data_IF_505754850664
#
_entry.id   IF_505754850664
#
_cell.length_a   1.000
_cell.length_b   1.000
_cell.length_c   1.000
_cell.angle_alpha   90.00
_cell.angle_beta   90.00
_cell.angle_gamma   90.00
#
_symmetry.space_group_name_H-M   'P 1'
#
loop_
_entity.id
_entity.type
_entity.pdbx_description
1 polymer ?
#
# COMPACT_ATOMS: atom_id res chain seq x y z
N UNK A 1 20.36 -3.39 -5.73
CA UNK A 1 19.93 -2.34 -5.47
C UNK A 1 18.43 -2.15 -5.91
N UNK A 2 17.71 -1.68 -4.59
CA UNK A 2 16.22 -2.61 -4.15
C UNK A 2 15.62 -1.24 -5.12
N UNK A 3 14.76 -2.33 -5.62
CA UNK A 3 13.58 -1.39 -6.75
C UNK A 3 12.49 -1.47 -6.05
N UNK A 4 12.45 0.75 -5.64
CA UNK A 4 10.93 1.18 -4.78
C UNK A 4 10.09 1.44 -5.94
N UNK A 5 8.81 0.81 -5.66
CA UNK A 5 7.83 2.08 -7.11
C UNK A 5 6.73 2.75 -6.06
N UNK A 6 6.76 4.01 -6.34
CA UNK A 6 6.06 5.01 -5.93
C UNK A 6 4.94 5.29 -6.28
N UNK A 7 3.79 5.52 -5.92
CA UNK A 7 2.42 5.96 -6.44
C UNK A 7 1.68 7.33 -5.21
N UNK A 8 1.95 8.54 -5.76
CA UNK A 8 1.49 9.46 -4.91
C UNK A 8 0.07 9.81 -5.25
N UNK A 9 -0.26 10.47 -4.29
CA UNK A 9 -1.62 11.60 -4.28
C UNK A 9 -2.85 10.76 -4.68
N UNK A 10 -2.53 9.13 -4.52
CA UNK A 10 -3.74 8.35 -5.15
C UNK A 10 -5.46 9.04 -4.48
N UNK A 11 -6.64 8.96 -5.15
CA UNK A 11 -7.32 9.26 -4.22
C UNK A 11 -7.81 7.78 -4.27
N UNK A 12 -8.26 7.90 -2.47
CA UNK A 12 -8.83 6.57 -2.17
C UNK A 12 -10.21 6.67 -1.29
N UNK A 13 -11.35 6.01 -1.86
CA UNK A 13 -12.93 6.39 -1.29
C UNK A 13 -12.96 6.13 0.16
N UNK A 14 -13.28 6.21 0.70
CA UNK A 14 -13.06 5.90 2.61
C UNK A 14 -14.55 5.74 2.95
N UNK A 15 -15.18 6.84 2.37
CA UNK A 15 -17.00 5.84 2.36
C UNK A 15 -18.03 7.12 1.20
N UNK A 16 -18.95 6.70 1.09
CA UNK A 16 -19.88 7.67 0.01
C UNK A 16 -19.56 8.85 0.19
N UNK A 17 -19.05 9.38 1.13
CA UNK A 17 -18.74 11.39 1.34
C UNK A 17 -18.01 11.87 1.37
N UNK A 18 -16.55 11.00 1.54
CA UNK A 18 -15.34 11.10 1.99
C UNK A 18 -14.09 10.31 1.39
N UNK A 19 -13.35 11.37 0.38
CA UNK A 19 -12.18 10.98 -0.21
C UNK A 19 -11.05 11.10 0.16
N UNK A 20 -9.84 10.80 0.46
CA UNK A 20 -8.60 10.91 0.92
C UNK A 20 -7.24 10.48 0.07
N UNK A 21 -6.75 11.33 0.20
CA UNK A 21 -5.44 11.01 -0.75
C UNK A 21 -4.30 10.19 -0.02
N UNK A 22 -4.13 8.99 -0.77
CA UNK A 22 -2.86 8.17 0.13
C UNK A 22 -1.90 7.80 -0.65
N UNK A 23 -0.53 8.58 -0.22
CA UNK A 23 0.63 7.58 -0.83
C UNK A 23 0.89 5.89 -0.96
N UNK A 24 1.81 5.46 -1.74
CA UNK A 24 1.83 3.95 -1.66
C UNK A 24 3.23 3.49 -2.24
N UNK A 25 4.10 3.11 -1.48
CA UNK A 25 5.42 2.38 -1.70
C UNK A 25 5.55 0.97 -1.67
N UNK A 26 6.30 0.05 -2.96
CA UNK A 26 6.16 -1.33 -2.89
C UNK A 26 7.78 -1.50 -3.20
N UNK A 27 8.04 -1.67 -1.75
CA UNK A 27 9.42 -2.26 -1.94
C UNK A 27 10.25 -3.35 -1.74
N UNK A 28 11.66 -3.56 -1.48
CA UNK A 28 12.10 -4.79 -1.42
C UNK A 28 13.39 -4.56 -0.06
N UNK A 29 12.79 -5.49 1.00
CA UNK A 29 14.17 -5.40 2.36
C UNK A 29 14.46 -6.95 2.39
N UNK A 30 15.88 -7.19 2.39
CA UNK A 30 16.68 -8.59 2.62
C UNK A 30 16.06 -9.23 3.99
N UNK A 31 15.78 -7.98 4.99
CA UNK A 31 14.90 -9.10 6.08
C UNK A 31 13.51 -9.43 6.01
N UNK A 32 12.86 -8.96 5.45
CA UNK A 32 11.06 -8.91 5.46
C UNK A 32 10.74 -9.38 4.17
N UNK A 33 11.79 -9.80 2.94
CA UNK A 33 11.35 -9.29 1.54
C UNK A 33 10.50 -8.69 1.04
N UNK A 34 9.36 -8.34 0.10
CA UNK A 34 8.74 -7.56 -0.18
C UNK A 34 7.89 -6.50 0.65
N UNK A 35 7.36 -5.38 0.86
CA UNK A 35 6.55 -4.91 1.46
C UNK A 35 5.64 -3.98 0.69
N UNK A 36 4.67 -3.52 1.83
CA UNK A 36 3.55 -2.72 0.47
C UNK A 36 4.01 -1.58 1.68
N UNK A 37 4.28 0.35 2.39
CA UNK A 37 3.81 0.94 2.53
C UNK A 37 2.64 2.13 2.24
N UNK A 38 1.97 2.34 3.25
CA UNK A 38 0.75 2.92 2.92
C UNK A 38 0.29 4.55 3.84
N UNK A 39 0.63 5.22 3.03
CA UNK A 39 0.63 6.74 4.12
C UNK A 39 -0.57 7.91 3.78
N UNK A 40 -0.71 8.42 4.85
CA UNK A 40 -1.70 9.77 4.55
C UNK A 40 -1.93 10.55 6.01
N UNK A 41 -1.96 11.87 5.57
CA UNK A 41 -1.89 12.59 7.23
C UNK A 41 -1.12 12.16 8.17
N UNK A 42 0.47 12.09 7.67
CA UNK A 42 1.19 11.29 8.82
C UNK A 42 1.01 10.18 9.63
N UNK A 43 -0.24 9.40 9.01
CA UNK A 43 -0.42 8.08 9.48
C UNK A 43 0.59 6.89 8.27
N UNK A 44 0.96 5.91 9.01
CA UNK A 44 1.44 5.08 8.15
C UNK A 44 0.93 3.33 8.26
N UNK A 45 0.97 2.70 7.29
CA UNK A 45 0.35 1.13 7.37
C UNK A 45 1.50 0.35 6.43
N UNK A 46 2.35 -0.40 6.93
CA UNK A 46 2.98 -1.35 6.53
C UNK A 46 2.99 -2.65 6.68
N UNK A 47 2.50 -3.68 5.05
CA UNK A 47 1.91 -4.53 5.05
C UNK A 47 2.99 -5.53 4.11
N UNK A 48 3.05 -7.01 4.51
CA UNK A 48 3.48 -7.87 3.83
C UNK A 48 3.12 -8.27 2.63
N UNK A 49 3.61 -9.24 1.71
CA UNK A 49 3.38 -9.62 0.46
C UNK A 49 2.14 -10.26 0.56
N UNK A 50 1.94 -10.90 1.62
CA UNK A 50 0.38 -11.79 1.98
C UNK A 50 -0.48 -10.93 2.46
N UNK A 51 -0.49 -9.75 2.67
CA UNK A 51 -1.37 -8.61 3.02
C UNK A 51 -1.35 -8.96 4.64
N UNK A 52 -0.31 -9.38 5.41
CA UNK A 52 -0.28 -9.57 6.52
C UNK A 52 0.26 -8.19 7.14
N UNK A 53 -0.75 -7.39 8.33
CA UNK A 53 -0.31 -6.18 8.81
C UNK A 53 0.81 -6.65 9.42
N UNK A 54 1.99 -6.03 9.25
CA UNK A 54 3.92 -6.09 9.78
C UNK A 54 3.40 -4.65 11.11
N UNK A 55 3.12 -3.49 10.51
CA UNK A 55 3.04 -2.19 11.18
C UNK A 55 2.46 -1.23 11.17
N UNK A 56 2.21 0.13 11.91
CA UNK A 56 2.23 1.13 12.06
C UNK A 56 0.45 1.74 12.48
N UNK A 57 0.20 3.15 12.63
CA UNK A 57 -0.65 4.04 13.32
C UNK A 57 -2.26 4.06 12.19
N UNK A 58 -2.38 3.91 11.20
CA UNK A 58 -2.95 4.11 10.49
C UNK A 58 -4.70 3.81 10.71
N UNK A 59 -5.57 4.85 11.06
CA UNK A 59 -6.63 4.30 11.82
C UNK A 59 -7.67 3.02 10.74
N UNK A 60 -8.05 2.19 11.58
CA UNK A 60 -8.55 1.07 11.13
C UNK A 60 -9.50 0.80 9.61
N UNK A 61 -10.68 2.15 9.91
CA UNK A 61 -11.29 2.90 8.83
C UNK A 61 -10.55 3.03 7.82
N UNK A 62 -9.25 3.15 7.38
CA UNK A 62 -8.83 3.82 6.41
C UNK A 62 -8.03 2.76 5.74
N UNK A 63 -7.43 1.08 6.65
CA UNK A 63 -6.87 0.21 5.98
C UNK A 63 -7.54 -0.30 5.19
N UNK A 64 -8.57 -1.36 4.96
CA UNK A 64 -9.32 -1.84 4.64
C UNK A 64 -9.56 -0.85 2.85
N UNK A 65 -9.74 0.17 2.74
CA UNK A 65 -9.89 1.14 1.70
C UNK A 65 -8.80 1.24 0.75
N UNK A 66 -7.59 1.52 1.73
CA UNK A 66 -6.35 1.75 1.42
C UNK A 66 -5.79 0.66 0.80
N UNK A 67 -6.03 -0.61 1.02
CA UNK A 67 -5.41 -1.75 0.97
C UNK A 67 -6.23 -2.37 -0.55
N UNK A 68 -7.52 -2.42 -0.73
CA UNK A 68 -8.35 -2.24 -1.81
C UNK A 68 -7.44 -1.98 -3.12
N UNK A 69 -7.16 -0.38 -2.92
CA UNK A 69 -6.64 0.68 -3.84
C UNK A 69 -5.32 0.39 -3.90
N UNK A 70 -4.65 -0.05 -3.29
CA UNK A 70 -3.16 -0.58 -3.56
C UNK A 70 -3.24 -1.89 -4.38
N UNK A 71 -4.24 -3.08 -3.71
CA UNK A 71 -4.12 -4.14 -4.81
C UNK A 71 -4.63 -3.79 -6.51
N UNK A 72 -5.42 -2.84 -6.25
CA UNK A 72 -5.94 -2.42 -7.96
C UNK A 72 -4.60 -1.65 -8.74
N UNK A 73 -4.08 -1.41 -8.00
CA UNK A 73 -2.79 -0.54 -8.08
C UNK A 73 -1.24 -1.30 -9.06
N UNK A 74 -1.49 -2.79 -8.52
CA UNK A 74 -1.02 -3.33 -8.60
C UNK A 74 -1.04 -4.23 -9.63
N UNK A 75 -2.55 -4.63 -9.21
CA UNK A 75 -3.15 -5.77 -10.75
C UNK A 75 -3.50 -4.49 -11.57
N UNK A 76 -3.29 -3.36 -12.04
CA UNK A 76 -3.47 -2.55 -13.14
C UNK A 76 -2.01 -2.43 -14.06
N UNK A 77 -0.97 -2.77 -13.55
CA UNK A 77 0.27 -2.33 -13.47
C UNK A 77 0.88 -3.63 -14.08
N UNK A 78 0.01 -4.72 -13.99
CA UNK A 78 0.36 -5.75 -15.06
C UNK A 78 1.52 -6.32 -14.65
N UNK A 79 1.67 -6.35 -13.20
CA UNK A 79 2.54 -6.95 -12.29
C UNK A 79 2.00 -7.90 -10.92
N UNK A 80 2.16 -9.07 -10.74
CA UNK A 80 1.39 -9.63 -9.58
C UNK A 80 2.48 -9.06 -8.68
N UNK A 81 2.53 -9.03 -7.50
CA UNK A 81 3.67 -8.82 -6.50
C UNK A 81 4.10 -9.84 -6.08
N UNK A 82 3.41 -11.47 -6.96
CA UNK A 82 4.44 -12.54 -7.09
C UNK A 82 5.80 -12.74 -8.75
N UNK A 83 5.41 -11.60 -9.27
CA UNK A 83 6.26 -11.87 -10.74
C UNK A 83 7.38 -11.17 -10.56
N UNK A 84 8.28 -11.24 -9.24
CA UNK A 84 9.21 -10.47 -9.34
C UNK A 84 10.66 -11.88 -8.82
N UNK A 85 10.19 -12.90 -9.51
CA UNK A 85 10.95 -13.55 -9.58
C UNK A 85 11.92 -13.80 -11.16
#
# INVERSE_FOLDING_TARGET
>A
MSKTKIYKDIPVILTTETEQLFDFELGESGQVGQYAKISSEGHELIIGVDLSYLDGDMPEKWRQPAVQKLLALVRDDNKTIGDLN
#
